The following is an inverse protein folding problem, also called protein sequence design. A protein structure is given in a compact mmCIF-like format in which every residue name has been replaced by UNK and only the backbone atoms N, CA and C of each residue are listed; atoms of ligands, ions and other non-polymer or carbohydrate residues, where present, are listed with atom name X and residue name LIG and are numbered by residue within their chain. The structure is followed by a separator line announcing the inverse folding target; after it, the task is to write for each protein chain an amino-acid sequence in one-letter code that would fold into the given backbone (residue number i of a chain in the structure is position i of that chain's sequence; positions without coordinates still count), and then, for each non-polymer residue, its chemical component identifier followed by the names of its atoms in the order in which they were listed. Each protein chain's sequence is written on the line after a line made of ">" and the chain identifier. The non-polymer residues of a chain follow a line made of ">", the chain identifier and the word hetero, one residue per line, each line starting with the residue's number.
data_IF_237662333268
#
_entry.id   IF_237662333268
#
_cell.length_a   1.000
_cell.length_b   1.000
_cell.length_c   1.000
_cell.angle_alpha   90.00
_cell.angle_beta   90.00
_cell.angle_gamma   90.00
#
_symmetry.space_group_name_H-M   'P 1'
#
loop_
_entity.id
_entity.type
_entity.pdbx_description
1 polymer ?
#
# COMPACT_ATOMS: atom_id res chain seq x y z
N UNK A 1 -39.38 1.04 -23.95
CA UNK A 1 -38.99 -0.32 -23.87
C UNK A 1 -37.85 -1.02 -23.85
N UNK A 2 -37.19 -1.77 -23.24
CA UNK A 2 -35.67 -1.56 -22.72
C UNK A 2 -34.52 -2.74 -23.24
N UNK A 3 -34.00 -2.51 -23.88
CA UNK A 3 -33.03 -4.18 -23.85
C UNK A 3 -32.01 -4.31 -22.56
N UNK A 4 -32.10 -3.97 -21.50
CA UNK A 4 -32.19 -4.80 -19.85
C UNK A 4 -32.94 -3.86 -19.07
N UNK A 5 -33.49 -4.59 -18.48
CA UNK A 5 -34.28 -4.54 -17.22
C UNK A 5 -33.49 -4.66 -16.05
N UNK A 6 -32.83 -4.96 -16.16
CA UNK A 6 -31.47 -5.77 -15.13
C UNK A 6 -30.30 -5.08 -15.54
N UNK A 7 -29.88 -4.21 -16.50
CA UNK A 7 -28.78 -3.88 -16.62
C UNK A 7 -27.96 -2.97 -15.29
N UNK A 8 -26.99 -3.40 -14.73
CA UNK A 8 -26.42 -2.47 -14.13
C UNK A 8 -24.90 -2.56 -14.74
N UNK A 9 -24.33 -1.66 -15.85
CA UNK A 9 -23.29 -0.91 -15.93
C UNK A 9 -22.32 -0.74 -15.07
N UNK A 10 -21.24 -1.27 -14.25
CA UNK A 10 -20.07 -0.90 -14.17
C UNK A 10 -18.97 -1.24 -14.71
N UNK A 11 -18.39 -0.28 -14.91
CA UNK A 11 -16.92 -0.36 -15.25
C UNK A 11 -16.16 -0.96 -13.90
N UNK A 12 -15.32 -1.85 -13.66
CA UNK A 12 -14.12 -1.58 -12.64
C UNK A 12 -12.88 -1.85 -13.40
N UNK A 13 -12.61 -0.88 -13.14
CA UNK A 13 -10.59 -0.37 -13.30
C UNK A 13 -10.47 -0.98 -12.33
N UNK A 14 -10.22 -1.94 -11.29
CA UNK A 14 -9.26 -2.13 -10.64
C UNK A 14 -7.31 -2.87 -11.34
N UNK A 15 -6.93 -1.35 -11.94
CA UNK A 15 -5.55 -1.56 -11.66
C UNK A 15 -5.40 -0.27 -11.77
N UNK A 16 -4.78 0.53 -10.04
CA UNK A 16 -3.74 0.83 -9.97
C UNK A 16 -3.51 2.56 -10.47
N UNK A 17 -4.60 3.22 -11.09
CA UNK A 17 -4.03 4.41 -11.54
C UNK A 17 -5.00 5.55 -10.66
N UNK A 18 -4.07 6.70 -9.56
CA UNK A 18 -4.91 7.66 -9.46
C UNK A 18 -5.60 8.46 -10.88
N UNK A 19 -6.78 8.57 -11.16
CA UNK A 19 -7.10 9.28 -12.68
C UNK A 19 -6.76 10.96 -12.50
N UNK A 20 -6.29 11.30 -11.37
CA UNK A 20 -5.68 12.45 -11.30
C UNK A 20 -4.57 12.57 -11.96
N UNK A 21 -3.71 11.79 -11.52
CA UNK A 21 -2.46 11.45 -12.14
C UNK A 21 -1.15 10.60 -13.17
N UNK A 22 -3.11 10.15 -14.08
CA UNK A 22 -2.29 9.38 -15.05
C UNK A 22 -1.45 9.67 -16.48
N UNK A 23 -1.00 10.62 -15.85
CA UNK A 23 -0.08 11.72 -17.23
C UNK A 23 1.43 11.62 -16.22
N UNK A 24 1.52 10.87 -14.85
CA UNK A 24 2.64 11.67 -14.08
C UNK A 24 3.35 9.79 -14.25
N UNK A 25 4.62 10.47 -13.94
CA UNK A 25 5.92 9.04 -13.73
C UNK A 25 5.36 8.53 -12.53
N UNK A 26 5.37 7.11 -12.87
CA UNK A 26 5.07 6.28 -11.95
C UNK A 26 6.00 5.36 -11.46
N UNK A 27 6.68 5.37 -10.49
CA UNK A 27 7.54 4.52 -10.00
C UNK A 27 6.96 3.85 -9.27
N UNK A 28 7.47 2.63 -8.72
CA UNK A 28 6.97 1.15 -8.06
C UNK A 28 8.16 0.82 -6.99
N UNK A 29 7.50 1.07 -5.98
CA UNK A 29 8.70 0.58 -4.75
C UNK A 29 9.69 -0.24 -4.54
N UNK A 30 9.73 -1.34 -5.40
CA UNK A 30 10.62 -2.24 -5.50
C UNK A 30 11.63 -1.97 -6.66
N UNK A 31 11.36 -1.25 -7.61
CA UNK A 31 12.41 -0.28 -8.86
C UNK A 31 13.12 0.69 -8.34
N UNK A 32 13.15 1.23 -6.99
CA UNK A 32 13.80 2.46 -6.16
C UNK A 32 14.95 1.93 -5.74
N UNK A 33 16.04 2.30 -5.11
CA UNK A 33 17.32 1.56 -4.85
C UNK A 33 17.21 2.20 -3.25
N UNK A 34 18.01 1.20 -2.48
CA UNK A 34 18.23 1.32 -0.92
C UNK A 34 18.15 2.95 -0.68
N UNK A 35 17.71 3.49 0.45
CA UNK A 35 17.86 4.63 1.16
C UNK A 35 17.13 6.15 -0.21
N UNK A 36 17.20 5.47 -0.98
CA UNK A 36 16.08 6.62 -1.98
C UNK A 36 15.25 7.30 -1.20
N UNK A 37 15.50 8.45 -1.58
CA UNK A 37 13.98 9.73 -0.24
C UNK A 37 12.88 10.19 -1.61
N UNK A 38 11.88 9.92 -1.28
CA UNK A 38 10.66 10.35 -1.77
C UNK A 38 9.75 11.54 -1.22
N UNK A 39 9.19 12.28 -1.84
CA UNK A 39 8.52 13.90 -0.91
C UNK A 39 6.85 13.89 -2.08
N UNK A 40 5.80 13.74 -1.26
CA UNK A 40 4.57 14.17 -1.76
C UNK A 40 3.27 13.84 -0.84
N UNK A 41 2.18 14.39 -1.25
CA UNK A 41 0.71 13.61 -0.52
C UNK A 41 0.48 12.43 -0.62
N UNK A 42 0.39 11.97 0.55
CA UNK A 42 0.05 10.60 0.53
C UNK A 42 -1.35 10.16 -0.05
N UNK A 43 -1.56 9.07 -0.36
CA UNK A 43 -3.34 8.58 -0.69
C UNK A 43 -3.35 7.07 -0.50
N UNK A 44 -3.72 6.38 0.30
CA UNK A 44 -3.90 4.90 0.77
C UNK A 44 -5.87 4.56 0.56
N UNK A 45 -5.76 3.44 -0.64
CA UNK A 45 -6.86 3.12 -1.25
C UNK A 45 -7.55 2.26 -0.32
N UNK A 46 -9.13 2.09 -0.27
CA UNK A 46 -9.62 0.89 0.29
C UNK A 46 -8.64 -0.50 -0.04
N UNK A 47 -9.25 -1.40 0.83
CA UNK A 47 -8.92 -2.98 0.19
C UNK A 47 -9.13 -3.55 -0.96
N UNK A 48 -8.76 -3.81 -1.67
CA UNK A 48 -9.10 -4.98 -2.84
C UNK A 48 -9.23 -6.29 -2.30
N UNK A 49 -9.76 -6.94 -3.05
CA UNK A 49 -9.77 -8.71 -3.37
C UNK A 49 -9.78 -8.99 -4.39
N UNK A 50 -8.26 -9.63 -4.61
CA UNK A 50 -7.87 -9.96 -5.79
C UNK A 50 -7.94 -11.52 -6.03
N UNK A 51 -8.36 -12.09 -7.29
CA UNK A 51 -8.19 -13.65 -7.80
C UNK A 51 -7.12 -14.06 -8.53
N UNK A 52 -6.43 -15.02 -7.47
CA UNK A 52 -5.48 -15.46 -8.32
C UNK A 52 -5.13 -17.04 -8.69
N UNK A 53 -4.56 -17.26 -10.03
CA UNK A 53 -4.71 -19.21 -9.90
C UNK A 53 -3.63 -19.92 -9.02
N UNK A 54 -3.61 -20.53 -8.50
CA UNK A 54 -2.93 -21.46 -7.40
C UNK A 54 -1.74 -22.19 -7.79
N UNK A 55 -0.88 -22.04 -7.78
CA UNK A 55 0.23 -23.08 -8.22
C UNK A 55 0.93 -23.77 -7.30
N UNK A 56 1.45 -25.26 -7.46
CA UNK A 56 1.63 -26.54 -6.58
C UNK A 56 3.38 -25.56 -6.25
N UNK A 57 4.20 -26.25 -5.47
CA UNK A 57 5.58 -25.98 -5.34
C UNK A 57 6.50 -26.65 -6.36
N UNK A 58 6.04 -26.82 -7.42
CA UNK A 58 6.51 -27.28 -8.70
C UNK A 58 6.06 -26.38 -9.70
N UNK A 59 5.28 -25.57 -9.42
CA UNK A 59 5.16 -24.40 -10.52
C UNK A 59 3.38 -24.86 -11.23
N UNK A 60 3.04 -26.12 -11.68
CA UNK A 60 2.07 -26.18 -11.79
C UNK A 60 0.90 -25.73 -11.09
N UNK A 61 -0.45 -25.57 -12.23
CA UNK A 61 -2.16 -25.19 -11.48
C UNK A 61 -2.80 -25.92 -10.78
N UNK A 62 -3.15 -25.98 -10.16
CA UNK A 62 -4.07 -26.70 -8.76
C UNK A 62 -5.15 -26.47 -8.98
N UNK A 63 -5.39 -25.79 -10.25
CA UNK A 63 -7.34 -25.57 -10.23
C UNK A 63 -7.77 -25.04 -9.35
N UNK A 64 -7.54 -24.49 -8.40
CA UNK A 64 -7.83 -23.70 -7.27
C UNK A 64 -7.19 -22.23 -7.42
N UNK A 65 -8.12 -21.43 -6.69
CA UNK A 65 -8.49 -19.91 -6.88
C UNK A 65 -7.87 -19.50 -5.03
N UNK A 66 -6.85 -18.43 -5.35
CA UNK A 66 -6.62 -17.87 -4.32
C UNK A 66 -6.52 -16.60 -3.76
N UNK A 67 -7.47 -16.18 -3.27
CA UNK A 67 -8.09 -14.70 -2.84
C UNK A 67 -6.81 -13.96 -2.04
N UNK A 68 -6.49 -13.12 -2.38
CA UNK A 68 -5.19 -11.93 -1.72
C UNK A 68 -5.85 -10.19 -2.10
N UNK A 69 -5.88 -10.39 -0.81
CA UNK A 69 -6.39 -8.90 -0.46
C UNK A 69 -5.00 -7.88 0.19
N UNK A 70 -5.39 -6.35 -0.73
CA UNK A 70 -3.86 -5.56 -0.78
C UNK A 70 -5.06 -4.28 -1.10
N UNK A 71 -4.36 -2.93 -0.66
CA UNK A 71 -4.24 -1.52 -0.94
C UNK A 71 -3.19 -0.90 -1.55
N UNK A 72 -3.70 -0.36 -2.23
CA UNK A 72 -2.31 1.07 -2.89
C UNK A 72 -1.67 2.14 -1.91
N UNK A 73 -0.62 2.39 -1.56
CA UNK A 73 -0.10 3.50 -0.80
C UNK A 73 0.00 4.61 -2.35
N UNK A 74 -0.47 5.35 -2.68
CA UNK A 74 0.39 6.60 -4.01
C UNK A 74 0.82 7.55 -2.70
N UNK A 75 2.25 8.20 -3.12
CA UNK A 75 3.20 9.37 -2.78
C UNK A 75 3.05 10.12 -3.81
N UNK A 76 2.01 11.22 -4.13
CA UNK A 76 1.97 12.13 -5.16
C UNK A 76 3.00 13.00 -5.35
N UNK A 77 3.74 13.57 -5.89
CA UNK A 77 4.21 15.11 -6.21
C UNK A 77 4.36 15.68 -7.41
N UNK A 78 3.34 16.90 -7.18
CA UNK A 78 2.50 17.59 -8.52
C UNK A 78 3.47 18.48 -8.53
N UNK A 79 4.88 19.11 -8.16
CA UNK A 79 6.04 19.81 -8.36
C UNK A 79 6.71 18.88 -9.93
N UNK A 80 6.83 17.79 -9.54
CA UNK A 80 8.20 16.86 -10.44
C UNK A 80 7.20 16.11 -11.43
N UNK A 81 5.79 15.74 -11.38
CA UNK A 81 4.77 15.04 -11.72
C UNK A 81 5.22 13.09 -11.41
N UNK A 82 5.01 13.08 -10.32
CA UNK A 82 5.84 12.06 -10.26
C UNK A 82 4.87 11.47 -9.26
N UNK A 83 5.00 9.86 -9.09
CA UNK A 83 4.04 9.16 -8.61
C UNK A 83 4.68 7.63 -7.60
N UNK A 84 4.79 8.24 -6.50
CA UNK A 84 5.57 6.41 -6.16
C UNK A 84 4.55 5.60 -5.65
N UNK A 85 4.20 4.54 -5.68
CA UNK A 85 3.28 3.41 -5.84
C UNK A 85 3.86 2.34 -4.92
N UNK A 86 3.40 1.97 -3.93
CA UNK A 86 3.35 0.81 -2.90
C UNK A 86 2.33 -0.19 -2.66
N UNK A 87 2.76 -0.93 -2.96
CA UNK A 87 1.32 -2.36 -2.38
C UNK A 87 1.35 -2.76 -0.99
N UNK A 88 0.27 -2.60 -0.55
CA UNK A 88 -0.10 -2.76 0.44
C UNK A 88 -1.11 -4.30 0.68
N UNK A 89 -0.08 -5.20 1.33
CA UNK A 89 -0.81 -6.88 1.40
C UNK A 89 -1.24 -6.91 2.63
N UNK A 90 -2.53 -7.62 3.03
CA UNK A 90 -3.37 -7.80 4.27
C UNK A 90 -3.95 -9.37 3.90
N UNK A 91 -4.67 -9.71 4.93
CA UNK A 91 -4.81 -11.43 5.00
C UNK A 91 -6.43 -11.13 4.84
N UNK A 92 -7.00 -10.53 4.76
CA UNK A 92 -8.14 -10.34 4.83
C UNK A 92 -8.60 -8.47 4.21
N UNK A 93 -10.10 -8.20 3.60
CA UNK A 93 -10.39 -7.10 3.66
C UNK A 93 -11.35 -6.48 4.76
N UNK A 94 -11.14 -7.33 5.86
CA UNK A 94 -11.84 -7.02 7.38
C UNK A 94 -11.09 -5.59 7.43
N UNK A 95 -11.73 -4.86 7.91
CA UNK A 95 -11.34 -3.27 8.81
C UNK A 95 -10.42 -3.49 10.12
N UNK A 96 -10.61 -4.62 10.71
CA UNK A 96 -9.99 -5.29 11.76
C UNK A 96 -8.35 -6.05 11.16
N UNK A 97 -7.10 -5.07 10.80
CA UNK A 97 -5.93 -5.76 10.31
C UNK A 97 -4.82 -5.86 11.51
N UNK A 98 -4.21 -6.30 10.84
CA UNK A 98 -2.77 -7.48 11.88
C UNK A 98 -1.62 -7.30 10.61
N UNK A 99 -1.05 -6.50 11.24
CA UNK A 99 0.19 -6.37 10.52
C UNK A 99 1.19 -6.65 11.23
N UNK A 100 2.49 -7.48 10.13
CA UNK A 100 3.68 -8.18 11.27
C UNK A 100 5.17 -7.28 10.75
N UNK A 101 6.16 -7.19 11.63
CA UNK A 101 7.35 -6.46 10.83
C UNK A 101 7.78 -6.91 9.95
N UNK A 102 8.63 -5.86 9.40
CA UNK A 102 8.98 -6.13 8.06
C UNK A 102 8.02 -6.39 6.83
N UNK A 103 6.60 -5.12 6.83
CA UNK A 103 5.87 -5.35 5.95
C UNK A 103 5.78 -3.76 5.52
N UNK A 104 5.09 -2.81 4.43
CA UNK A 104 4.86 -1.93 4.14
C UNK A 104 4.02 -1.20 4.74
N UNK A 105 2.99 -2.02 5.70
CA UNK A 105 2.05 -1.24 6.38
C UNK A 105 2.60 -0.94 7.58
N UNK A 106 3.71 -1.97 8.38
CA UNK A 106 4.00 -2.35 9.58
C UNK A 106 5.10 -1.08 9.38
N UNK A 107 6.23 -0.65 8.75
CA UNK A 107 6.90 0.34 8.55
C UNK A 107 6.66 2.25 8.52
N UNK A 108 5.33 1.91 7.55
CA UNK A 108 4.25 2.86 7.56
C UNK A 108 4.08 3.38 9.56
N UNK A 109 3.17 2.28 9.63
CA UNK A 109 2.48 2.56 11.35
C UNK A 109 3.90 2.97 12.38
N UNK A 110 4.56 1.84 12.47
CA UNK A 110 5.91 2.17 13.02
C UNK A 110 6.65 3.95 12.98
N UNK A 111 6.85 4.11 11.77
CA UNK A 111 7.36 5.47 11.75
C UNK A 111 6.57 6.74 11.96
N UNK A 112 5.12 6.67 11.66
CA UNK A 112 4.43 7.03 12.21
C UNK A 112 4.31 7.77 13.46
N UNK A 113 4.50 6.40 14.34
CA UNK A 113 4.46 6.34 15.87
C UNK A 113 5.99 6.96 16.49
N UNK A 114 7.03 6.87 15.72
CA UNK A 114 8.22 7.26 16.40
C UNK A 114 8.36 8.46 16.09
N UNK A 115 7.55 9.07 15.40
CA UNK A 115 7.45 10.74 15.01
C UNK A 115 6.42 11.32 16.22
N UNK A 116 5.78 10.53 16.81
CA UNK A 116 4.63 10.99 17.32
C UNK A 116 4.91 11.07 18.89
N UNK A 117 5.95 9.82 18.98
CA UNK A 117 6.31 9.61 20.63
C UNK A 117 7.45 8.69 19.90
N UNK A 118 8.69 10.08 19.97
CA UNK A 118 9.93 9.32 20.14
C UNK A 118 10.32 8.50 21.13
N UNK A 119 9.66 8.30 22.67
CA UNK A 119 10.14 7.48 23.40
C UNK A 119 9.82 6.11 23.49
N UNK A 120 8.95 5.69 22.30
CA UNK A 120 7.72 4.52 22.52
C UNK A 120 9.01 3.62 22.72
N UNK A 121 8.55 2.18 23.22
CA UNK A 121 9.76 0.92 23.59
C UNK A 121 9.19 0.13 22.38
N UNK A 122 10.97 -0.20 21.42
CA UNK A 122 10.66 -0.80 20.29
C UNK A 122 10.48 -1.79 20.11
N UNK A 123 10.14 -2.77 21.11
CA UNK A 123 9.80 -4.25 21.22
C UNK A 123 8.57 -4.78 20.71
N UNK A 124 7.82 -3.89 20.35
CA UNK A 124 6.79 -4.26 19.10
C UNK A 124 6.73 -5.11 17.50
N UNK A 125 6.80 -6.43 17.85
CA UNK A 125 6.72 -7.14 16.00
C UNK A 125 5.22 -7.42 15.50
N UNK A 126 4.28 -6.83 16.14
CA UNK A 126 2.87 -6.66 15.31
C UNK A 126 2.05 -6.07 15.78
N UNK A 127 1.54 -4.91 15.02
CA UNK A 127 0.47 -4.08 15.39
C UNK A 127 -1.05 -4.73 14.82
N UNK A 128 -2.47 -4.51 15.32
CA UNK A 128 -3.75 -4.55 15.00
C UNK A 128 -4.40 -3.34 15.14
N UNK A 129 -5.14 -2.98 14.33
CA UNK A 129 -6.00 -1.27 14.39
C UNK A 129 -6.81 -1.54 13.33
N UNK A 130 -8.17 -0.29 13.28
CA UNK A 130 -8.58 -0.54 12.20
C UNK A 130 -8.19 -0.38 10.92
N UNK A 131 -8.65 -0.63 9.86
CA UNK A 131 -8.02 -0.28 8.46
C UNK A 131 -8.51 1.08 8.20
N UNK A 132 -9.72 1.54 8.55
CA UNK A 132 -9.91 2.90 8.52
C UNK A 132 -9.17 3.77 8.77
N UNK A 133 -8.78 3.56 10.20
CA UNK A 133 -8.36 4.23 11.41
C UNK A 133 -6.94 4.94 10.30
N UNK A 134 -6.31 3.52 9.99
CA UNK A 134 -5.01 3.89 9.37
C UNK A 134 -5.15 4.68 7.80
N UNK A 135 -6.01 4.04 6.99
CA UNK A 135 -6.58 5.30 5.59
C UNK A 135 -6.90 6.70 6.63
N UNK A 136 -8.09 7.00 6.90
CA UNK A 136 -8.33 8.51 7.11
C UNK A 136 -6.94 9.53 8.11
N UNK A 137 -6.26 8.80 8.69
CA UNK A 137 -5.08 9.35 8.98
C UNK A 137 -3.96 9.22 8.05
N UNK A 138 -3.73 8.69 6.91
CA UNK A 138 -2.95 8.90 6.01
C UNK A 138 -3.15 9.63 4.95
N UNK A 139 -4.66 9.42 4.68
CA UNK A 139 -5.37 10.53 3.70
C UNK A 139 -5.35 11.76 4.37
N UNK A 140 -5.38 12.13 5.31
CA UNK A 140 -5.84 13.28 6.35
C UNK A 140 -4.41 14.60 6.44
N UNK A 141 -3.03 13.34 5.98
CA UNK A 141 -1.66 13.91 5.97
C UNK A 141 -1.81 14.84 4.63
N UNK A 142 -1.04 16.16 4.68
CA UNK A 142 -0.84 17.19 3.61
C UNK A 142 0.32 16.56 2.68
N UNK A 143 1.26 16.24 3.41
CA UNK A 143 2.71 15.81 2.29
C UNK A 143 3.73 14.95 3.72
N UNK A 144 4.25 13.61 2.68
CA UNK A 144 5.52 13.15 3.71
C UNK A 144 6.67 12.90 2.76
N UNK A 145 7.28 13.16 3.68
CA UNK A 145 8.89 12.36 2.80
C UNK A 145 9.17 10.71 3.54
N UNK A 146 9.49 10.03 2.94
CA UNK A 146 9.80 8.41 3.11
C UNK A 146 11.51 8.09 1.97
N UNK A 147 11.79 7.32 3.39
CA UNK A 147 12.94 6.88 2.81
C UNK A 147 12.55 5.28 2.41
N UNK A 148 13.24 4.55 1.27
CA UNK A 148 13.14 3.43 0.65
C UNK A 148 13.61 2.66 1.83
N UNK A 149 13.47 1.68 2.29
CA UNK A 149 14.11 0.04 2.91
C UNK A 149 14.29 -0.99 2.11
N UNK A 150 15.89 -1.19 1.54
CA UNK A 150 15.47 -2.36 1.20
C UNK A 150 15.89 -3.68 2.43
N UNK A 151 14.93 -4.67 2.07
CA UNK A 151 14.90 -6.19 3.10
C UNK A 151 15.58 -6.95 2.08
N UNK A 152 17.08 -8.21 2.75
CA UNK A 152 17.23 -9.11 2.69
C UNK A 152 16.70 -10.15 3.13
N UNK A 153 15.93 -10.99 2.65
CA UNK A 153 15.08 -12.22 2.76
C UNK A 153 15.75 -13.18 1.73
N UNK A 154 13.99 -14.39 1.99
CA UNK A 154 14.19 -15.30 1.18
C UNK A 154 14.28 -14.47 -0.70
N UNK A 155 14.01 -13.47 -0.34
CA UNK A 155 13.86 -12.46 -1.67
C UNK A 155 13.85 -11.39 -1.08
N UNK A 156 14.63 -10.42 -2.15
CA UNK A 156 14.87 -8.92 -1.69
C UNK A 156 13.47 -7.82 -2.02
N UNK A 157 13.15 -7.37 -1.07
CA UNK A 157 11.87 -6.31 -1.93
C UNK A 157 11.95 -5.27 -0.74
N UNK A 158 11.46 -4.13 -1.30
CA UNK A 158 11.38 -3.10 -0.73
C UNK A 158 10.21 -2.46 0.61
N UNK A 159 10.84 -2.02 1.48
CA UNK A 159 9.43 -1.18 2.29
C UNK A 159 9.99 0.57 1.93
N UNK A 160 9.34 0.91 2.64
CA UNK A 160 9.09 2.60 2.90
C UNK A 160 8.48 2.86 4.48
N UNK A 161 9.50 3.84 5.31
CA UNK A 161 9.70 4.64 6.14
C UNK A 161 9.17 6.28 6.40
N UNK A 162 8.38 6.33 6.71
CA UNK A 162 8.21 7.79 6.62
C UNK A 162 9.06 8.84 7.45
N UNK A 163 9.93 9.47 6.99
CA UNK A 163 10.96 10.69 8.13
C UNK A 163 10.14 12.03 8.72
N UNK A 164 9.22 12.51 7.66
CA UNK A 164 8.68 13.74 7.84
C UNK A 164 7.68 14.06 7.78
N UNK A 165 6.15 14.15 8.34
CA UNK A 165 5.30 14.95 8.01
C UNK A 165 5.18 16.08 7.88
N UNK A 166 4.87 16.56 6.71
CA UNK A 166 4.66 17.93 6.31
C UNK A 166 3.38 18.38 6.92
N UNK A 167 3.34 20.01 7.30
CA UNK A 167 2.38 20.99 8.50
C UNK A 167 1.50 21.66 6.62
#
# INVERSE_FOLDING_TARGET
>A
MALFSTLVKETQEIEGNRPDTSEYEEFKLNDLDDGSSFVGNPFLTKIYENEFDEYNKQGELTGNKVKKYSANLYITNNENEEVLKAKVNFKSDNDSIKVFKNSVAYDIIDSIEELNDPEKEEDKNVYSMSFKELQDYINDLDSITVDIIEHEGNFTYNTLRITQIGE
#
